data_IF_037584786705
#
_entry.id   IF_037584786705
#
_cell.length_a   1.000
_cell.length_b   1.000
_cell.length_c   1.000
_cell.angle_alpha   90.00
_cell.angle_beta   90.00
_cell.angle_gamma   90.00
#
_symmetry.space_group_name_H-M   'P 1'
#
loop_
_entity.id
_entity.type
_entity.pdbx_description
1 polymer ?
#
# COMPACT_ATOMS: atom_id res chain seq x y z
N UNK A 1 35.68 11.10 38.71
CA UNK A 1 35.02 12.06 38.99
C UNK A 1 32.94 11.69 38.30
N UNK A 2 32.56 12.37 38.94
CA UNK A 2 31.09 11.52 38.42
C UNK A 2 30.07 12.76 38.34
N UNK A 3 29.20 12.96 37.63
CA UNK A 3 28.13 13.41 36.87
C UNK A 3 28.52 14.59 35.57
N UNK A 4 28.49 13.73 34.62
CA UNK A 4 28.06 14.62 33.26
C UNK A 4 26.66 14.22 33.12
N UNK A 5 26.02 15.32 33.34
CA UNK A 5 24.60 15.39 33.57
C UNK A 5 24.15 15.37 32.20
N UNK A 6 22.68 14.69 32.00
CA UNK A 6 22.25 14.04 30.63
C UNK A 6 21.24 15.59 30.56
N UNK A 7 20.92 15.87 29.22
CA UNK A 7 19.96 16.98 29.29
C UNK A 7 18.04 16.19 28.88
N UNK A 8 17.62 16.03 29.53
CA UNK A 8 15.77 15.84 29.42
C UNK A 8 14.99 16.45 28.77
N UNK A 9 14.28 16.35 27.79
CA UNK A 9 13.18 16.97 27.66
C UNK A 9 11.66 16.34 27.46
N UNK A 10 11.08 17.56 28.45
CA UNK A 10 9.10 17.03 28.17
C UNK A 10 8.47 18.05 27.83
N UNK A 11 7.35 17.23 26.52
CA UNK A 11 6.59 17.86 25.53
C UNK A 11 5.12 17.30 26.68
N UNK A 12 4.45 18.34 26.94
CA UNK A 12 3.18 18.86 27.38
C UNK A 12 2.62 19.22 26.35
N UNK A 13 1.14 18.38 25.64
CA UNK A 13 0.36 19.21 25.43
C UNK A 13 -0.64 19.72 25.75
N UNK A 14 -1.49 20.51 25.17
CA UNK A 14 -2.85 20.56 25.58
C UNK A 14 -4.46 20.57 24.63
N UNK A 15 -3.47 19.54 23.46
CA UNK A 15 -4.28 18.99 22.51
C UNK A 15 -3.58 18.18 21.65
N UNK A 16 -4.42 16.88 21.24
CA UNK A 16 -3.95 15.50 20.96
C UNK A 16 -2.84 16.35 19.30
N UNK A 17 -1.16 16.03 19.65
CA UNK A 17 -0.23 16.20 18.38
C UNK A 17 -0.46 15.47 17.41
N UNK A 18 -1.30 14.63 17.85
CA UNK A 18 -1.31 13.71 16.04
C UNK A 18 -2.53 13.79 15.40
N UNK A 19 -1.67 13.50 13.76
CA UNK A 19 -2.11 13.67 12.85
C UNK A 19 -3.99 13.04 13.09
N UNK A 20 -5.28 13.04 12.55
CA UNK A 20 -6.00 12.75 12.28
C UNK A 20 -5.99 11.34 11.47
N UNK A 21 -6.79 10.23 12.56
CA UNK A 21 -6.43 8.59 11.66
C UNK A 21 -6.80 8.69 10.27
N UNK A 22 -5.60 8.38 9.45
CA UNK A 22 -6.14 8.10 7.97
C UNK A 22 -7.23 7.24 7.59
N UNK A 23 -8.04 7.01 6.97
CA UNK A 23 -8.56 6.31 6.48
C UNK A 23 -7.94 4.71 6.74
N UNK A 24 -8.83 3.84 6.86
CA UNK A 24 -8.58 2.13 7.47
C UNK A 24 -8.07 1.62 6.04
N UNK A 25 -8.28 2.06 4.91
CA UNK A 25 -7.74 1.67 3.75
C UNK A 25 -7.33 3.04 2.24
N UNK A 26 -6.70 2.68 1.22
CA UNK A 26 -6.34 3.40 0.72
C UNK A 26 -6.47 2.76 -0.79
N UNK A 27 -6.13 2.92 -2.09
CA UNK A 27 -6.51 2.26 -3.15
C UNK A 27 -4.83 2.78 -3.85
N UNK A 28 -4.39 1.48 -4.05
CA UNK A 28 -2.99 1.14 -4.55
C UNK A 28 -2.58 0.79 -6.15
N UNK A 29 -2.92 1.91 -6.69
CA UNK A 29 -3.06 2.20 -8.11
C UNK A 29 -1.44 1.52 -8.86
N UNK A 30 -1.44 0.69 -9.74
CA UNK A 30 -0.58 0.32 -10.61
C UNK A 30 -1.18 0.84 -12.33
N UNK A 31 -0.10 1.30 -13.06
CA UNK A 31 -0.91 1.49 -14.73
C UNK A 31 0.20 0.70 -15.33
N UNK A 32 -0.45 -0.30 -15.94
CA UNK A 32 0.19 -1.03 -16.82
C UNK A 32 1.17 -1.02 -17.34
N UNK A 33 1.03 -0.15 -17.97
CA UNK A 33 2.76 0.80 -19.07
C UNK A 33 3.88 1.42 -17.92
N UNK A 34 3.53 1.44 -17.02
CA UNK A 34 4.84 1.51 -15.92
C UNK A 34 5.43 0.37 -15.74
N UNK A 35 4.78 -0.98 -15.75
CA UNK A 35 5.24 -2.63 -15.82
C UNK A 35 5.79 -3.13 -16.82
N UNK A 36 5.18 -2.06 -17.98
CA UNK A 36 6.15 -3.05 -19.31
C UNK A 36 4.88 -3.69 -19.91
N UNK A 37 3.58 -3.10 -19.19
CA UNK A 37 2.14 -4.01 -19.98
C UNK A 37 1.56 -3.55 -20.79
N UNK A 38 1.08 -3.94 -21.86
CA UNK A 38 0.77 -3.67 -23.06
C UNK A 38 -0.86 -4.69 -23.00
N UNK A 39 -1.78 -3.67 -23.50
CA UNK A 39 -3.04 -4.37 -23.33
C UNK A 39 -4.17 -4.68 -22.65
N UNK A 40 -5.19 -5.71 -22.15
CA UNK A 40 -5.82 -6.47 -21.55
C UNK A 40 -5.03 -7.18 -21.10
N UNK A 41 -4.29 -7.28 -19.60
CA UNK A 41 -3.95 -8.14 -18.87
C UNK A 41 -5.29 -8.80 -17.64
N UNK A 42 -4.57 -10.33 -17.34
CA UNK A 42 -5.20 -11.18 -16.32
C UNK A 42 -4.83 -10.93 -15.10
N UNK A 43 -5.24 -10.59 -14.07
CA UNK A 43 -5.13 -10.68 -12.37
C UNK A 43 -5.61 -11.40 -11.73
N UNK A 44 -5.03 -12.62 -11.07
CA UNK A 44 -4.48 -13.19 -10.26
C UNK A 44 -4.10 -13.22 -8.43
N UNK A 45 -4.91 -13.18 -7.81
CA UNK A 45 -4.81 -13.17 -6.84
C UNK A 45 -3.80 -14.23 -5.73
N UNK A 46 -2.76 -14.22 -5.59
CA UNK A 46 -1.65 -15.26 -5.13
C UNK A 46 -2.01 -15.68 -4.06
N UNK A 47 -2.71 -15.03 -2.84
CA UNK A 47 -2.84 -15.70 -1.50
C UNK A 47 -4.37 -16.13 -1.50
N UNK A 48 -5.10 -16.03 -1.95
CA UNK A 48 -6.67 -16.76 -1.92
C UNK A 48 -6.50 -17.72 -3.59
N UNK A 49 -5.56 -17.35 -4.49
CA UNK A 49 -5.65 -18.16 -5.62
C UNK A 49 -6.67 -17.88 -6.59
N UNK A 50 -7.69 -16.78 -6.21
CA UNK A 50 -8.27 -16.13 -7.11
C UNK A 50 -8.05 -15.72 -8.27
N UNK A 51 -8.44 -16.10 -9.28
CA UNK A 51 -8.85 -15.09 -10.78
C UNK A 51 -9.62 -13.95 -10.33
N UNK A 52 -9.41 -12.95 -10.68
CA UNK A 52 -9.60 -10.94 -10.22
C UNK A 52 -10.53 -11.06 -11.86
N UNK A 53 -9.95 -11.59 -12.92
CA UNK A 53 -10.20 -11.81 -14.28
C UNK A 53 -9.80 -10.57 -15.38
N UNK A 54 -9.85 -9.95 -16.28
CA UNK A 54 -9.25 -9.02 -17.10
C UNK A 54 -9.41 -7.25 -16.93
N UNK A 55 -8.23 -7.06 -16.86
CA UNK A 55 -7.81 -5.25 -16.07
C UNK A 55 -7.53 -4.89 -17.82
N UNK A 56 -8.02 -3.90 -17.90
CA UNK A 56 -6.95 -2.72 -18.93
C UNK A 56 -6.66 -1.58 -18.50
N UNK A 57 -5.04 -1.13 -18.76
CA UNK A 57 -4.97 0.37 -18.42
C UNK A 57 -4.24 0.49 -16.97
N UNK A 58 -5.25 -0.20 -15.91
CA UNK A 58 -4.45 0.63 -14.74
C UNK A 58 -5.77 -0.62 -13.34
N UNK A 59 -4.57 -1.24 -12.64
CA UNK A 59 -5.62 -1.84 -11.24
C UNK A 59 -5.51 -1.31 -10.22
N UNK A 60 -5.92 -1.12 -9.49
CA UNK A 60 -6.53 -0.19 -8.11
C UNK A 60 -7.03 -0.93 -7.11
N UNK A 61 -6.48 -1.95 -6.12
CA UNK A 61 -7.10 -2.81 -5.67
C UNK A 61 -6.95 -1.70 -4.02
N UNK A 62 -7.78 -1.82 -3.41
CA UNK A 62 -8.09 -1.33 -1.83
C UNK A 62 -7.19 -2.19 -1.30
N UNK A 63 -5.49 -1.49 -0.37
CA UNK A 63 -4.93 -2.14 0.94
C UNK A 63 -5.59 -1.12 2.32
N UNK A 64 -5.77 -2.43 2.65
CA UNK A 64 -6.03 -1.84 4.06
C UNK A 64 -4.30 -1.57 5.15
N UNK A 65 -4.93 -0.45 5.69
CA UNK A 65 -3.34 0.26 6.81
C UNK A 65 -2.84 -0.87 7.47
N UNK A 66 -1.48 -0.97 7.48
CA UNK A 66 -0.49 -2.14 7.49
C UNK A 66 -0.74 -3.35 6.97
N UNK A 67 -2.03 -3.27 5.79
CA UNK A 67 -2.46 -4.56 4.70
C UNK A 67 -1.33 -4.49 4.22
N UNK A 68 -0.86 -6.02 3.17
CA UNK A 68 -0.12 -6.02 1.93
C UNK A 68 -1.28 -6.82 0.99
N UNK A 69 -1.20 -6.80 -0.07
CA UNK A 69 -1.82 -7.64 -0.90
C UNK A 69 -0.82 -8.46 -2.50
N UNK A 70 -1.03 -9.53 -2.89
CA UNK A 70 -0.09 -10.25 -3.59
C UNK A 70 -1.10 -10.68 -4.81
N UNK A 71 -0.09 -9.83 -5.84
CA UNK A 71 -0.91 -10.57 -7.65
C UNK A 71 0.01 -10.70 -8.22
N UNK A 72 -0.30 -11.55 -9.25
CA UNK A 72 -0.13 -11.84 -10.99
C UNK A 72 -0.20 -11.36 -11.51
N UNK A 73 -0.03 -10.70 -11.74
CA UNK A 73 -0.33 -9.56 -13.61
C UNK A 73 0.20 -10.54 -14.90
N UNK A 74 -0.47 -11.14 -15.88
CA UNK A 74 0.12 -11.56 -17.22
C UNK A 74 -1.04 -11.46 -18.27
N UNK A 75 -0.02 -10.91 -19.24
CA UNK A 75 -0.95 -10.76 -20.65
C UNK A 75 -1.96 -11.67 -20.75
N UNK A 76 -3.18 -11.38 -21.52
CA UNK A 76 -4.29 -12.48 -21.74
C UNK A 76 -3.88 -13.31 -22.81
N UNK A 77 -3.63 -14.65 -22.44
CA UNK A 77 -3.29 -15.64 -23.78
C UNK A 77 -4.45 -15.78 -24.54
N UNK A 78 -3.90 -15.80 -25.71
CA UNK A 78 -4.65 -15.91 -27.03
C UNK A 78 -5.11 -16.54 -27.65
#
# INVERSE_FOLDING_TARGET
MQNTGGTIQFLVYTKNPYRPIPADSAKVSINFAQLGLSGPCTVRDLWTGKELGQVAGEFAPYVRRHGAKLYRISKVKK
#
